data_IF_233321230674
#
_entry.id   IF_233321230674
#
_cell.length_a   1.000
_cell.length_b   1.000
_cell.length_c   1.000
_cell.angle_alpha   90.00
_cell.angle_beta   90.00
_cell.angle_gamma   90.00
#
_symmetry.space_group_name_H-M   'P 1'
#
loop_
_entity.id
_entity.type
_entity.pdbx_description
1 polymer ?
#
# COMPACT_ATOMS: atom_id res chain seq x y z
N UNK A 1 7.86 3.53 -0.99
CA UNK A 1 8.70 4.00 -2.02
C UNK A 1 8.58 4.38 -2.83
N UNK A 2 7.94 3.92 -3.93
CA UNK A 2 7.83 4.52 -5.01
C UNK A 2 7.54 6.16 -5.29
N UNK A 3 6.78 6.71 -4.55
CA UNK A 3 6.70 8.36 -4.70
C UNK A 3 7.85 8.87 -4.16
N UNK A 4 8.85 8.16 -3.27
CA UNK A 4 9.83 8.80 -3.35
C UNK A 4 11.10 8.01 -4.12
N UNK A 5 11.36 7.24 -4.72
CA UNK A 5 11.95 7.12 -5.60
C UNK A 5 11.46 8.26 -6.98
N UNK A 6 10.19 8.36 -7.33
CA UNK A 6 10.01 9.60 -8.27
C UNK A 6 10.39 11.06 -8.26
N UNK A 7 10.18 11.66 -6.87
CA UNK A 7 10.82 12.87 -6.45
C UNK A 7 12.59 12.76 -6.58
N UNK A 8 13.01 11.77 -5.67
CA UNK A 8 14.14 11.15 -5.64
C UNK A 8 14.89 9.93 -6.25
N UNK A 9 15.16 10.41 -7.60
CA UNK A 9 15.39 9.19 -8.23
C UNK A 9 16.96 8.52 -7.79
N UNK A 10 17.97 9.46 -7.50
CA UNK A 10 19.15 9.08 -6.93
C UNK A 10 19.02 7.81 -5.39
N UNK A 11 17.60 8.09 -4.81
CA UNK A 11 18.08 7.04 -3.75
C UNK A 11 17.42 5.45 -3.98
N UNK A 12 17.26 5.30 -5.41
CA UNK A 12 17.11 4.14 -5.98
C UNK A 12 18.47 3.23 -5.85
N UNK A 13 19.83 3.84 -5.83
CA UNK A 13 20.55 3.27 -6.01
C UNK A 13 21.01 2.80 -4.32
N UNK A 14 20.54 3.57 -3.27
CA UNK A 14 20.56 2.90 -2.01
C UNK A 14 19.45 1.46 -1.39
N UNK A 15 18.56 1.41 -2.77
CA UNK A 15 17.65 0.52 -2.18
C UNK A 15 17.93 -0.91 -3.23
N UNK A 16 18.52 -1.95 -2.70
CA UNK A 16 18.44 -3.00 -3.45
C UNK A 16 17.11 -3.90 -3.73
N UNK A 17 16.53 -4.01 -3.17
CA UNK A 17 15.09 -4.74 -3.45
C UNK A 17 13.98 -4.17 -1.94
N UNK A 18 12.72 -4.32 -2.67
CA UNK A 18 11.64 -3.64 -1.71
C UNK A 18 10.44 -5.11 -1.34
N UNK A 19 9.99 -4.68 0.02
CA UNK A 19 8.59 -5.63 0.36
C UNK A 19 7.76 -5.41 0.60
N UNK A 20 6.30 -5.26 -0.33
CA UNK A 20 5.17 -4.57 0.07
C UNK A 20 3.83 -5.03 0.65
N UNK A 21 3.67 -5.00 2.01
CA UNK A 21 2.29 -5.84 2.31
C UNK A 21 1.07 -4.90 2.03
N UNK A 22 0.10 -5.74 1.51
CA UNK A 22 -1.34 -4.74 1.09
C UNK A 22 -0.84 -3.34 0.29
N UNK A 23 -0.22 -3.07 -0.25
CA UNK A 23 0.34 -1.89 -0.47
C UNK A 23 -0.70 -1.33 -1.84
N UNK A 24 -1.47 -0.12 -1.78
CA UNK A 24 -1.63 0.58 -2.99
C UNK A 24 -1.93 1.97 -2.96
N UNK A 25 -2.07 1.92 -4.10
CA UNK A 25 -2.37 3.52 -4.72
C UNK A 25 -4.10 3.59 -4.44
N UNK A 26 -4.60 3.47 -5.58
CA UNK A 26 -6.27 3.29 -5.59
C UNK A 26 -6.70 2.35 -5.26
N UNK A 27 -8.08 2.44 -5.11
CA UNK A 27 -9.25 1.64 -4.75
C UNK A 27 -9.78 1.33 -5.86
N UNK A 28 -9.41 -0.23 -6.58
CA UNK A 28 -10.21 -0.75 -7.59
C UNK A 28 -11.17 -1.82 -7.21
N UNK A 29 -11.21 -2.37 -5.90
CA UNK A 29 -11.79 -3.29 -5.94
C UNK A 29 -13.20 -2.71 -5.32
N UNK A 30 -14.46 -3.54 -5.60
CA UNK A 30 -15.79 -3.59 -5.68
C UNK A 30 -16.23 -4.16 -4.24
N UNK A 31 -16.00 -4.35 -3.17
CA UNK A 31 -16.47 -5.28 -2.13
C UNK A 31 -17.17 -4.78 -1.24
N UNK A 32 -18.57 -4.87 -0.87
CA UNK A 32 -19.35 -3.84 -0.31
C UNK A 32 -18.71 -2.94 0.86
N UNK A 33 -17.83 -4.02 1.73
CA UNK A 33 -17.15 -4.28 3.19
C UNK A 33 -16.01 -2.48 2.51
N UNK A 34 -15.74 -2.61 1.55
CA UNK A 34 -14.80 -1.18 0.76
C UNK A 34 -15.88 0.01 0.95
N UNK A 35 -17.06 -0.32 0.39
CA UNK A 35 -17.59 0.44 -0.08
C UNK A 35 -18.38 1.67 1.17
N UNK A 36 -18.90 0.79 2.17
CA UNK A 36 -18.90 1.17 3.63
C UNK A 36 -18.15 1.97 4.42
N UNK A 37 -16.69 1.13 4.43
CA UNK A 37 -16.05 1.97 4.87
C UNK A 37 -14.88 3.41 4.18
N UNK A 38 -14.41 2.90 3.10
CA UNK A 38 -14.47 4.01 2.15
C UNK A 38 -15.23 5.04 1.86
N UNK A 39 -16.49 4.72 1.70
CA UNK A 39 -17.30 6.32 1.33
C UNK A 39 -17.78 6.79 2.82
N UNK A 40 -17.76 6.04 3.72
CA UNK A 40 -18.63 6.47 4.38
C UNK A 40 -17.98 7.38 5.99
N UNK A 41 -17.63 6.29 6.13
CA UNK A 41 -16.18 6.35 7.24
C UNK A 41 -15.14 7.11 7.01
N UNK A 42 -14.26 7.11 5.59
CA UNK A 42 -12.73 8.03 5.01
C UNK A 42 -13.43 9.15 4.65
N UNK A 43 -14.41 9.02 3.60
CA UNK A 43 -14.17 10.10 2.86
C UNK A 43 -15.59 10.80 2.94
N UNK A 44 -16.20 10.52 4.48
CA UNK A 44 -17.34 11.59 4.93
C UNK A 44 -17.10 11.87 6.04
N UNK A 45 -16.89 10.77 7.64
CA UNK A 45 -16.69 11.25 8.96
C UNK A 45 -15.27 11.52 9.15
N UNK A 46 -14.20 11.31 8.44
CA UNK A 46 -13.01 11.64 8.63
C UNK A 46 -12.47 12.95 8.48
N UNK A 47 -12.83 13.61 7.23
CA UNK A 47 -12.76 15.36 7.38
C UNK A 47 -13.27 15.93 8.40
N UNK A 48 -14.75 15.69 8.47
CA UNK A 48 -15.48 16.87 9.72
C UNK A 48 -14.56 16.37 10.96
N UNK A 49 -13.92 15.00 11.50
CA UNK A 49 -13.84 15.28 12.43
C UNK A 49 -12.10 15.65 12.59
N UNK A 50 -11.66 15.31 11.48
CA UNK A 50 -10.31 16.07 11.67
C UNK A 50 -10.02 17.32 11.53
N UNK A 51 -10.85 18.33 10.69
CA UNK A 51 -11.68 19.87 10.84
C UNK A 51 -12.04 20.46 12.79
N UNK A 52 -12.53 19.45 13.54
CA UNK A 52 -12.98 19.57 14.38
C UNK A 52 -11.74 19.59 15.73
N UNK A 53 -11.55 18.67 15.07
CA UNK A 53 -9.81 18.30 16.29
C UNK A 53 -8.60 18.91 15.88
N UNK A 54 -8.64 19.59 14.76
CA UNK A 54 -7.29 19.89 14.57
C UNK A 54 -6.76 18.90 13.50
N UNK A 55 -6.69 17.65 13.52
CA UNK A 55 -5.74 16.73 13.25
C UNK A 55 -7.15 14.97 13.30
N UNK A 56 -6.53 14.16 12.32
CA UNK A 56 -7.60 12.77 12.48
C UNK A 56 -7.48 12.00 13.38
N UNK A 57 -8.02 12.09 14.87
CA UNK A 57 -7.55 11.02 16.21
C UNK A 57 -7.70 9.52 15.76
N UNK A 58 -7.77 8.94 14.69
CA UNK A 58 -7.89 7.44 13.60
C UNK A 58 -7.56 6.25 15.39
N UNK A 59 -6.40 6.99 15.95
CA UNK A 59 -6.12 5.95 17.18
C UNK A 59 -7.43 5.74 17.97
N UNK A 60 -7.85 6.70 18.47
CA UNK A 60 -9.08 7.17 19.66
C UNK A 60 -10.45 6.33 18.80
N UNK A 61 -10.37 6.35 18.17
CA UNK A 61 -12.01 6.08 17.36
C UNK A 61 -11.65 4.34 16.56
N UNK A 62 -10.49 3.82 17.04
CA UNK A 62 -9.86 2.58 16.40
C UNK A 62 -10.27 2.61 14.92
N UNK A 63 -9.98 3.72 14.11
CA UNK A 63 -10.08 3.59 12.77
C UNK A 63 -8.81 3.64 12.12
N UNK A 64 -7.70 3.02 12.89
CA UNK A 64 -6.16 2.93 12.62
C UNK A 64 -5.35 2.94 13.34
N UNK A 65 -4.16 2.75 13.35
CA UNK A 65 -3.04 2.25 13.90
C UNK A 65 -2.54 3.83 15.03
N UNK A 66 -2.96 4.77 13.70
CA UNK A 66 -1.91 6.40 14.16
C UNK A 66 -2.90 7.40 13.48
N UNK A 67 -2.80 8.14 14.46
CA UNK A 67 -3.63 9.83 14.23
C UNK A 67 -3.28 10.73 12.87
N UNK A 68 -3.45 11.11 12.44
CA UNK A 68 -3.15 12.11 10.63
C UNK A 68 -3.44 13.31 11.21
N UNK A 69 -2.30 13.74 10.37
CA UNK A 69 -2.43 15.18 9.94
C UNK A 69 -3.78 15.35 9.23
N UNK A 70 -4.74 16.58 9.11
CA UNK A 70 -5.73 17.18 8.05
C UNK A 70 -5.19 16.79 6.84
N UNK A 71 -3.56 17.27 6.26
CA UNK A 71 -3.47 17.22 5.13
C UNK A 71 -2.91 16.19 4.61
N UNK A 72 -2.09 15.27 5.31
CA UNK A 72 -2.16 13.73 5.17
C UNK A 72 -3.29 12.92 4.92
N UNK A 73 -3.98 13.27 5.80
CA UNK A 73 -5.46 12.46 5.63
C UNK A 73 -6.34 12.97 4.12
N UNK A 74 -6.74 14.32 3.82
CA UNK A 74 -6.83 14.71 2.65
C UNK A 74 -5.74 14.10 1.50
N UNK A 75 -4.77 14.04 1.50
CA UNK A 75 -4.04 13.95 0.74
C UNK A 75 -4.39 11.97 0.32
N UNK A 76 -4.13 11.33 1.33
CA UNK A 76 -4.19 9.92 1.46
C UNK A 76 -5.58 9.93 0.67
N UNK A 77 -6.92 10.42 0.72
CA UNK A 77 -8.35 10.38 0.23
C UNK A 77 -7.86 10.63 -1.39
N UNK A 78 -7.19 11.58 -1.61
CA UNK A 78 -7.02 11.94 -3.12
C UNK A 78 -6.63 10.64 -3.92
N UNK A 79 -5.45 10.12 -3.76
CA UNK A 79 -4.56 9.31 -4.16
C UNK A 79 -4.74 8.26 -3.51
N UNK A 80 -6.17 7.84 -3.09
CA UNK A 80 -7.23 6.34 -3.10
C UNK A 80 -8.07 6.15 -4.37
N UNK A 81 -8.27 7.80 -4.87
CA UNK A 81 -9.42 7.78 -5.82
C UNK A 81 -8.37 6.93 -7.20
N UNK A 82 -9.35 6.58 -8.18
CA UNK A 82 -8.86 6.36 -9.81
C UNK A 82 -8.09 7.51 -10.36
N UNK A 83 -7.41 8.16 -10.62
CA UNK A 83 -7.67 10.11 -10.64
C UNK A 83 -5.67 9.86 -10.90
N UNK A 84 -5.42 10.55 -11.71
CA UNK A 84 -4.03 10.80 -12.18
C UNK A 84 -2.90 11.21 -10.69
N UNK A 85 -2.07 9.94 -10.31
CA UNK A 85 -0.96 10.50 -9.16
C UNK A 85 -0.22 12.18 -9.44
N UNK A 86 -1.14 12.84 -9.38
CA UNK A 86 -0.30 13.81 -9.08
C UNK A 86 -0.62 14.47 -7.91
N UNK A 87 0.42 15.55 -7.37
CA UNK A 87 0.77 16.01 -6.19
C UNK A 87 -0.14 17.23 -5.59
N UNK A 88 -1.15 17.17 -4.77
CA UNK A 88 -1.51 18.07 -4.35
C UNK A 88 -1.42 19.52 -4.12
N UNK A 89 0.13 19.86 -3.21
CA UNK A 89 0.62 20.75 -3.61
C UNK A 89 1.41 21.84 -4.30
N UNK A 90 2.25 20.93 -5.06
CA UNK A 90 3.21 21.48 -5.95
C UNK A 90 2.97 20.89 -7.62
N UNK A 91 2.06 20.34 -7.59
CA UNK A 91 1.77 19.02 -9.31
C UNK A 91 2.51 18.19 -9.93
N UNK A 92 3.13 18.14 -8.59
CA UNK A 92 4.55 16.55 -9.35
C UNK A 92 3.73 15.86 -9.91
N UNK A 93 3.98 15.50 -10.93
CA UNK A 93 2.90 14.12 -11.54
C UNK A 93 3.92 13.07 -11.54
N UNK A 94 3.99 12.16 -10.50
CA UNK A 94 4.27 11.01 -9.94
C UNK A 94 4.39 9.32 -11.15
N UNK A 95 3.58 9.56 -11.55
CA UNK A 95 2.56 8.48 -12.86
C UNK A 95 3.72 8.69 -13.68
N UNK A 96 3.97 10.51 -13.92
CA UNK A 96 4.91 10.68 -15.27
C UNK A 96 6.25 9.91 -14.74
N UNK A 97 6.59 10.76 -13.69
CA UNK A 97 8.37 10.38 -13.24
C UNK A 97 8.43 8.64 -13.37
N UNK A 98 7.78 8.12 -13.09
CA UNK A 98 8.14 6.46 -12.60
C UNK A 98 7.69 5.52 -14.28
N UNK A 99 7.18 6.10 -15.07
CA UNK A 99 7.35 5.58 -16.33
C UNK A 99 8.78 5.22 -16.81
N UNK A 100 9.52 6.32 -16.99
CA UNK A 100 10.49 5.66 -17.20
C UNK A 100 12.14 5.72 -16.18
N UNK A 101 11.65 5.22 -14.97
CA UNK A 101 12.52 5.05 -14.02
C UNK A 101 12.46 3.59 -13.26
N UNK A 102 13.39 2.63 -13.80
CA UNK A 102 13.54 1.36 -12.87
C UNK A 102 13.24 1.39 -11.65
N UNK A 103 12.70 0.89 -11.20
CA UNK A 103 12.02 0.91 -9.77
C UNK A 103 12.84 -0.39 -8.82
N UNK A 104 13.51 -0.60 -8.15
CA UNK A 104 14.03 -1.92 -7.27
C UNK A 104 13.25 -3.14 -7.31
N UNK A 105 13.50 -3.87 -7.43
CA UNK A 105 13.08 -5.10 -7.02
C UNK A 105 12.13 -5.21 -5.97
N UNK A 106 10.62 -5.19 -6.39
CA UNK A 106 10.03 -5.08 -5.08
C UNK A 106 8.95 -6.61 -5.44
N UNK A 107 8.74 -7.29 -3.96
CA UNK A 107 7.67 -7.73 -3.76
C UNK A 107 6.81 -7.87 -3.48
N UNK A 108 5.73 -7.98 -4.29
CA UNK A 108 3.82 -7.43 -3.60
C UNK A 108 3.29 -8.21 -2.92
N UNK A 109 2.76 -8.41 -1.69
CA UNK A 109 2.29 -9.39 -0.66
C UNK A 109 0.94 -9.05 -0.64
N UNK A 110 0.00 -9.85 -1.04
CA UNK A 110 -1.73 -10.08 -0.78
C UNK A 110 -2.31 -10.68 0.17
N UNK A 111 -3.21 -10.68 0.73
CA UNK A 111 -3.80 -11.63 1.52
C UNK A 111 -5.12 -11.95 0.92
N UNK A 112 -5.82 -13.16 1.02
CA UNK A 112 -6.88 -13.67 0.79
C UNK A 112 -7.89 -13.19 1.35
N UNK A 113 -8.02 -12.92 2.45
CA UNK A 113 -8.99 -12.34 3.50
C UNK A 113 -9.11 -11.19 3.03
N UNK A 114 -7.87 -10.16 2.88
CA UNK A 114 -7.88 -9.04 2.52
C UNK A 114 -9.54 -8.35 1.58
N UNK A 115 -10.50 -8.32 1.84
CA UNK A 115 -11.61 -7.83 1.32
C UNK A 115 -11.38 -6.48 0.71
N UNK A 116 -10.72 -5.32 1.38
CA UNK A 116 -11.44 -3.89 1.67
C UNK A 116 -10.16 -3.17 1.39
N UNK A 117 -8.82 -3.40 2.23
CA UNK A 117 -8.10 -2.34 1.91
C UNK A 117 -6.63 -2.11 1.00
N UNK A 118 -6.61 -3.52 0.82
CA UNK A 118 -6.21 -3.97 -0.65
C UNK A 118 -6.01 -5.63 -1.08
N UNK A 119 -6.82 -5.55 -1.90
CA UNK A 119 -7.46 -6.50 -2.86
C UNK A 119 -6.30 -6.98 -3.99
N UNK A 120 -5.96 -8.07 -4.30
CA UNK A 120 -4.98 -8.71 -5.28
C UNK A 120 -4.68 -7.48 -6.35
N UNK A 121 -6.27 -7.38 -7.08
CA UNK A 121 -6.34 -5.92 -8.39
C UNK A 121 -6.23 -4.82 -7.77
N UNK A 122 -6.13 -4.22 -6.51
CA UNK A 122 -5.31 -3.03 -6.09
C UNK A 122 -4.24 -2.93 -6.26
N UNK A 123 -3.64 -4.10 -5.89
CA UNK A 123 -1.97 -4.16 -5.34
C UNK A 123 -1.44 -4.23 -7.20
N UNK A 124 -2.11 -5.23 -8.41
CA UNK A 124 -1.83 -5.05 -9.36
C UNK A 124 -1.72 -3.75 -10.05
N UNK A 125 -2.96 -3.35 -9.52
CA UNK A 125 -3.05 -1.82 -10.66
C UNK A 125 -2.23 -0.65 -10.11
N UNK A 126 -1.54 -0.88 -8.91
CA UNK A 126 -0.67 -0.30 -8.08
C UNK A 126 0.85 -0.80 -8.90
N UNK A 127 1.04 -1.94 -9.12
CA UNK A 127 2.59 -2.65 -9.65
C UNK A 127 1.84 -1.90 -11.48
N UNK A 128 1.23 -2.16 -12.12
CA UNK A 128 0.53 -1.41 -13.78
C UNK A 128 0.86 0.06 -13.68
N UNK A 129 0.67 0.77 -12.63
CA UNK A 129 1.19 2.48 -12.69
C UNK A 129 2.39 2.79 -11.67
N UNK A 130 3.29 1.46 -11.66
CA UNK A 130 4.70 1.50 -10.40
C UNK A 130 5.83 1.75 -12.01
N UNK A 131 6.39 1.95 -11.80
CA UNK A 131 8.15 2.00 -12.75
C UNK A 131 8.17 0.80 -13.18
N UNK A 132 9.16 0.88 -14.37
CA UNK A 132 9.13 -0.57 -14.96
C UNK A 132 10.44 -1.40 -13.73
N UNK A 133 10.50 -2.49 -14.00
CA UNK A 133 11.47 -3.37 -12.94
C UNK A 133 10.84 -4.45 -12.47
N UNK A 134 11.57 -5.47 -12.06
CA UNK A 134 11.56 -6.78 -11.30
C UNK A 134 10.33 -6.55 -10.32
N UNK A 135 8.96 -6.95 -10.80
CA UNK A 135 7.84 -6.77 -9.70
C UNK A 135 7.36 -8.27 -9.31
N UNK A 136 7.43 -8.74 -8.41
CA UNK A 136 6.42 -10.39 -8.12
C UNK A 136 5.15 -9.91 -7.05
N UNK A 137 4.47 -10.09 -7.81
CA UNK A 137 3.10 -10.71 -6.43
C UNK A 137 2.59 -12.10 -6.10
N UNK A 138 2.43 -12.04 -4.44
CA UNK A 138 2.49 -13.62 -3.84
C UNK A 138 1.46 -13.04 -3.00
N UNK A 139 -0.01 -14.01 -3.04
CA UNK A 139 -0.91 -14.29 -2.27
C UNK A 139 -1.05 -15.04 -1.37
N UNK A 140 -1.18 -14.85 -0.24
CA UNK A 140 -1.11 -15.46 1.31
C UNK A 140 -2.49 -16.48 1.48
N UNK A 141 -2.69 -17.06 1.68
CA UNK A 141 -4.01 -17.92 2.06
C UNK A 141 -3.76 -19.97 2.22
N UNK A 142 -4.34 -20.17 3.13
CA UNK A 142 -4.54 -21.59 2.99
C UNK A 142 -4.75 -22.49 1.74
N UNK A 143 -5.21 -21.76 0.47
CA UNK A 143 -5.61 -22.30 -0.95
C UNK A 143 -4.34 -22.05 -1.47
N UNK A 144 -3.14 -21.52 -1.33
CA UNK A 144 -1.96 -21.14 -1.57
C UNK A 144 -1.05 -21.92 -0.71
N UNK A 145 -1.24 -22.88 -0.21
CA UNK A 145 -0.23 -23.74 0.95
C UNK A 145 0.08 -23.15 2.24
N UNK A 146 -0.67 -21.66 2.55
CA UNK A 146 0.19 -21.26 3.35
C UNK A 146 -0.64 -21.85 5.10
N UNK A 147 -0.58 -21.19 6.06
CA UNK A 147 -0.57 -22.18 7.65
C UNK A 147 -1.90 -21.03 7.64
N UNK A 148 -2.13 -19.73 6.98
CA UNK A 148 -3.85 -19.35 7.74
C UNK A 148 -4.15 -18.76 6.62
N UNK A 149 -5.56 -18.51 6.36
CA UNK A 149 -6.25 -17.60 5.41
C UNK A 149 -5.72 -15.91 6.33
N UNK A 150 -5.03 -15.44 5.57
CA UNK A 150 -4.42 -14.02 5.65
C UNK A 150 -5.26 -12.55 5.57
N UNK A 151 -5.95 -11.79 6.48
CA UNK A 151 -6.07 -10.09 6.40
C UNK A 151 -5.47 -9.28 6.36
N UNK A 152 -5.75 -8.22 5.96
CA UNK A 152 -4.41 -6.71 5.90
C UNK A 152 -3.61 -6.55 7.20
N UNK A 153 -4.28 -6.86 8.07
CA UNK A 153 -3.31 -7.11 9.14
C UNK A 153 -2.73 -7.69 10.16
N UNK A 154 -3.39 -9.29 9.83
CA UNK A 154 -3.19 -10.60 10.38
C UNK A 154 -1.68 -11.04 9.56
N UNK A 155 -1.79 -10.31 8.31
CA UNK A 155 -0.47 -10.65 7.78
C UNK A 155 0.95 -10.05 8.15
N UNK A 156 0.74 -9.30 9.24
CA UNK A 156 2.12 -8.98 9.90
C UNK A 156 1.57 -9.30 11.18
N UNK A 157 0.56 -9.80 11.96
CA UNK A 157 0.85 -10.24 12.94
C UNK A 157 0.33 -11.81 13.37
N UNK A 158 0.36 -12.35 12.73
CA UNK A 158 -0.71 -13.84 13.02
C UNK A 158 1.25 -14.30 13.59
N UNK A 159 0.99 -15.46 14.42
CA UNK A 159 2.13 -16.06 14.53
C UNK A 159 2.87 -16.78 13.20
N UNK A 160 2.43 -17.35 12.34
CA UNK A 160 2.42 -18.35 11.48
C UNK A 160 3.09 -17.19 9.95
N UNK A 161 3.41 -16.19 10.19
CA UNK A 161 3.54 -14.81 9.33
C UNK A 161 4.91 -15.34 8.74
N UNK A 162 5.59 -15.67 10.20
CA UNK A 162 6.84 -16.06 10.29
C UNK A 162 7.42 -17.60 9.09
N UNK A 163 6.58 -18.20 9.82
CA UNK A 163 6.62 -19.43 8.89
C UNK A 163 6.23 -19.31 6.88
N UNK A 164 5.33 -18.26 6.73
CA UNK A 164 4.51 -18.06 5.49
C UNK A 164 5.69 -16.75 4.87
N UNK A 165 4.67 -15.56 4.81
CA UNK A 165 5.79 -14.48 4.07
C UNK A 165 6.48 -13.80 4.46
N UNK A 166 6.93 -14.04 5.63
CA UNK A 166 8.43 -13.71 6.20
C UNK A 166 9.96 -14.36 5.62
N UNK A 167 9.59 -15.63 5.86
CA UNK A 167 10.39 -16.66 4.85
C UNK A 167 10.17 -16.21 3.40
N UNK A 168 9.58 -15.90 3.03
CA UNK A 168 9.22 -15.80 1.39
C UNK A 168 10.21 -13.89 1.16
N UNK A 169 9.66 -13.17 2.19
CA UNK A 169 10.87 -11.98 2.32
C UNK A 169 12.22 -12.07 2.16
N UNK A 170 12.48 -13.09 3.40
CA UNK A 170 14.07 -13.04 3.97
C UNK A 170 14.30 -13.80 2.38
N UNK A 171 14.01 -14.12 1.31
CA UNK A 171 14.38 -15.31 0.63
C UNK A 171 14.84 -14.20 -0.80
N UNK A 172 13.19 -13.69 -0.30
CA UNK A 172 13.59 -12.09 -1.78
C UNK A 172 14.97 -11.40 -1.46
N UNK A 173 15.00 -10.66 -0.55
CA UNK A 173 16.16 -10.19 -0.11
C UNK A 173 17.38 -10.88 -0.41
N UNK A 174 17.43 -12.00 -0.16
CA UNK A 174 18.92 -12.64 -0.26
C UNK A 174 19.00 -13.23 -1.84
N UNK A 175 17.98 -12.98 -2.33
CA UNK A 175 18.16 -13.13 -4.13
C UNK A 175 18.60 -11.99 -4.37
N UNK A 176 18.57 -11.00 -4.08
CA UNK A 176 19.07 -9.36 -4.39
C UNK A 176 19.85 -8.97 -3.26
N UNK A 177 20.81 -9.45 -3.27
CA UNK A 177 22.06 -8.65 -2.45
C UNK A 177 22.42 -7.35 -2.32
N UNK A 178 23.40 -6.97 -1.37
CA UNK A 178 24.21 -5.47 -2.19
C UNK A 178 25.51 -6.29 -2.73
N UNK A 179 25.57 -5.18 -3.55
CA UNK A 179 27.11 -5.43 -4.28
C UNK A 179 28.53 -4.70 -3.40
#
# INVERSE_FOLDING_TARGET
MNSVFARFPEYINDVKACVYFGSKRSLFNNHPKKLLQANLIWFLLAPLLAKKHGYLPAKRLKWGSDDESQKSHFQSMQWAKKTPWIDSDDGFNYAQALKNLNVPPTLHIAAVKDKALAQPIDIQKFMDESGPGIQKMLIYGRKHGHHFDYDHINMLTHPDARKDQFKDLLNWFNAHPAI
#
